data_IF_522989869281
#
_entry.id   IF_522989869281
#
_cell.length_a   1.000
_cell.length_b   1.000
_cell.length_c   1.000
_cell.angle_alpha   90.00
_cell.angle_beta   90.00
_cell.angle_gamma   90.00
#
_symmetry.space_group_name_H-M   'P 1'
#
loop_
_entity.id
_entity.type
_entity.pdbx_description
1 polymer ?
#
# COMPACT_ATOMS: atom_id res chain seq x y z
N UNK A 1 -0.50 -0.88 -0.24
CA UNK A 1 -0.80 0.76 -0.59
C UNK A 1 -0.64 1.74 0.31
N UNK A 2 1.24 2.00 0.44
CA UNK A 2 1.70 3.21 1.46
C UNK A 2 1.19 4.31 1.61
N UNK A 3 0.70 4.99 1.02
CA UNK A 3 -0.01 6.33 0.95
C UNK A 3 0.37 7.50 1.34
N UNK A 4 0.31 8.34 2.46
CA UNK A 4 0.80 9.86 1.94
C UNK A 4 0.92 9.65 3.75
N UNK A 5 2.15 11.02 4.06
CA UNK A 5 2.51 10.88 5.51
C UNK A 5 3.64 10.27 6.48
N UNK A 6 3.00 10.12 7.53
CA UNK A 6 3.42 8.60 7.94
C UNK A 6 3.39 7.01 7.41
N UNK A 7 2.46 7.17 6.47
CA UNK A 7 2.20 5.77 5.93
C UNK A 7 2.73 4.85 5.33
N UNK A 8 3.69 5.29 4.35
CA UNK A 8 5.50 4.65 3.79
C UNK A 8 6.05 4.30 5.04
N UNK A 9 6.32 5.10 6.11
CA UNK A 9 7.22 4.29 7.52
C UNK A 9 6.79 3.26 7.91
N UNK A 10 5.30 3.17 8.14
CA UNK A 10 4.81 2.21 8.88
C UNK A 10 4.49 1.18 8.03
N UNK A 11 3.99 1.01 6.89
CA UNK A 11 3.96 0.16 6.21
C UNK A 11 5.24 -0.50 5.23
N UNK A 12 5.99 0.08 5.46
CA UNK A 12 7.65 -0.26 5.90
C UNK A 12 7.92 -1.44 6.88
N UNK A 13 7.38 -1.11 8.30
CA UNK A 13 7.35 -2.25 9.46
C UNK A 13 6.76 -3.16 9.03
N UNK A 14 5.49 -3.06 8.78
CA UNK A 14 4.52 -4.03 8.32
C UNK A 14 5.14 -5.32 7.48
N UNK A 15 5.96 -4.92 5.90
CA UNK A 15 6.41 -5.59 5.21
C UNK A 15 7.67 -6.25 6.08
N UNK A 16 8.56 -6.01 6.85
CA UNK A 16 9.58 -6.80 7.97
C UNK A 16 8.55 -7.68 8.27
N UNK A 17 7.41 -7.47 9.13
CA UNK A 17 6.96 -8.45 9.76
C UNK A 17 6.05 -9.79 8.80
N UNK A 18 5.82 -9.15 7.86
CA UNK A 18 5.33 -10.38 6.66
C UNK A 18 6.66 -11.23 6.06
N UNK A 19 7.96 -10.41 5.89
CA UNK A 19 8.95 -10.71 5.40
C UNK A 19 9.01 -12.23 6.03
N UNK A 20 9.47 -11.60 7.74
CA UNK A 20 9.46 -12.54 8.52
C UNK A 20 8.86 -14.27 8.76
N UNK A 21 7.04 -13.60 9.09
CA UNK A 21 6.48 -14.03 8.76
C UNK A 21 6.67 -15.84 7.58
N UNK A 22 6.73 -14.71 6.27
CA UNK A 22 7.22 -15.63 5.13
C UNK A 22 8.30 -16.61 5.51
N UNK A 23 9.95 -16.19 5.66
CA UNK A 23 11.06 -16.47 6.35
C UNK A 23 10.66 -17.86 7.24
N UNK A 24 9.86 -17.49 8.38
CA UNK A 24 10.04 -18.38 9.62
C UNK A 24 8.52 -19.26 10.12
N UNK A 25 7.34 -19.24 9.51
CA UNK A 25 6.40 -20.06 9.28
C UNK A 25 5.72 -20.33 7.90
N UNK A 26 6.63 -20.36 6.95
CA UNK A 26 5.64 -20.74 5.30
C UNK A 26 4.47 -20.19 4.85
N UNK A 27 4.68 -19.47 4.86
CA UNK A 27 2.64 -18.39 5.05
C UNK A 27 2.71 -17.84 3.42
N UNK A 28 4.46 -18.01 2.84
CA UNK A 28 3.88 -17.69 1.55
C UNK A 28 3.12 -16.73 0.48
N UNK A 29 3.29 -15.52 1.76
CA UNK A 29 2.69 -14.17 1.17
C UNK A 29 3.35 -13.45 0.52
N UNK A 30 2.59 -13.16 -0.87
CA UNK A 30 2.92 -11.91 -2.08
C UNK A 30 2.55 -10.49 -1.63
N UNK A 31 3.34 -9.74 -1.31
CA UNK A 31 3.09 -8.32 -1.21
C UNK A 31 2.84 -7.31 -2.99
N UNK A 32 1.99 -6.98 -3.28
CA UNK A 32 2.28 -5.94 -4.52
C UNK A 32 2.00 -4.21 -3.32
N UNK A 33 2.35 -3.63 -4.81
CA UNK A 33 2.52 -2.18 -4.07
C UNK A 33 2.15 -1.33 -5.26
N UNK A 34 0.81 -0.17 -4.64
CA UNK A 34 0.76 0.77 -5.51
C UNK A 34 0.32 1.60 -4.79
N UNK A 35 0.49 3.61 -5.20
CA UNK A 35 -0.04 4.41 -5.08
C UNK A 35 -1.60 4.63 -4.79
N UNK A 36 -1.73 5.35 -3.67
CA UNK A 36 -3.30 5.48 -3.26
C UNK A 36 -2.97 7.07 -2.61
N UNK A 37 -4.08 7.79 -2.63
CA UNK A 37 -4.21 9.34 -1.63
C UNK A 37 -3.31 10.13 -2.49
N UNK A 38 -2.84 11.05 -1.50
CA UNK A 38 -1.71 12.35 -2.50
C UNK A 38 -0.97 12.24 -3.25
N UNK A 39 0.22 10.97 -2.96
CA UNK A 39 0.80 10.48 -3.58
C UNK A 39 0.24 9.77 -5.17
N UNK A 40 -0.23 9.34 -4.64
CA UNK A 40 -1.44 8.94 -6.05
C UNK A 40 -1.67 10.40 -7.08
N UNK A 41 -2.44 11.40 -6.45
CA UNK A 41 -2.76 12.57 -7.03
C UNK A 41 -1.63 13.37 -7.86
N UNK A 42 -0.75 13.26 -6.87
CA UNK A 42 0.42 14.17 -7.53
C UNK A 42 0.86 13.15 -8.78
N UNK A 43 0.84 12.26 -8.84
CA UNK A 43 1.42 11.73 -10.06
C UNK A 43 0.47 11.37 -11.22
N UNK A 44 -0.77 10.96 -10.99
CA UNK A 44 -1.98 10.46 -12.16
C UNK A 44 -3.08 11.42 -11.90
N UNK A 45 -2.79 12.57 -10.62
CA UNK A 45 -4.07 13.70 -11.20
C UNK A 45 -5.42 12.52 -10.35
N UNK A 46 -5.37 11.95 -10.14
CA UNK A 46 -6.57 10.61 -9.12
C UNK A 46 -5.74 10.32 -7.60
N UNK A 47 -6.84 9.95 -6.67
CA UNK A 47 -6.38 9.42 -5.54
C UNK A 47 -6.08 8.03 -5.79
N UNK A 48 -7.02 7.47 -6.57
CA UNK A 48 -6.71 6.46 -6.92
C UNK A 48 -6.66 6.04 -8.28
N UNK A 49 -5.94 5.13 -9.00
CA UNK A 49 -5.98 5.05 -10.53
C UNK A 49 -7.14 3.88 -10.50
N UNK A 50 -7.87 3.40 -11.55
CA UNK A 50 -8.63 2.63 -12.35
C UNK A 50 -7.74 1.07 -11.99
N UNK A 51 -6.98 1.13 -12.78
CA UNK A 51 -5.82 0.01 -12.74
C UNK A 51 -5.40 -0.41 -11.18
N UNK A 52 -4.90 0.31 -10.63
CA UNK A 52 -5.14 0.09 -9.28
C UNK A 52 -5.72 -0.08 -7.99
N UNK A 53 -7.16 -0.11 -8.51
CA UNK A 53 -8.29 -0.10 -8.24
C UNK A 53 -8.76 -1.26 -8.72
N UNK A 54 -8.74 -1.69 -9.62
CA UNK A 54 -9.19 -2.91 -10.21
C UNK A 54 -8.15 -4.07 -9.82
N UNK A 55 -6.83 -3.86 -9.59
CA UNK A 55 -5.81 -4.65 -9.04
C UNK A 55 -5.94 -5.07 -7.69
N UNK A 56 -6.56 -3.82 -6.63
CA UNK A 56 -6.92 -4.29 -5.36
C UNK A 56 -8.20 -4.65 -5.54
N UNK A 57 -8.86 -5.78 -6.03
CA UNK A 57 -10.17 -6.89 -6.10
C UNK A 57 -9.81 -7.71 -6.47
N UNK A 58 -8.55 -8.16 -6.59
CA UNK A 58 -7.80 -9.41 -6.96
C UNK A 58 -6.69 -9.92 -6.15
N UNK A 59 -6.88 -8.68 -5.14
CA UNK A 59 -6.17 -9.73 -4.03
C UNK A 59 -6.66 -9.71 -3.12
N UNK A 60 -6.86 -11.04 -2.20
CA UNK A 60 -7.26 -11.60 -1.23
C UNK A 60 -7.51 -10.37 0.45
N UNK A 61 -6.27 -9.42 0.35
CA UNK A 61 -6.41 -8.55 1.66
C UNK A 61 -5.47 -7.36 1.15
N UNK A 62 -6.13 -6.33 1.24
CA UNK A 62 -5.28 -4.92 1.45
C UNK A 62 -4.85 -3.98 2.27
N UNK A 63 -3.62 -3.90 2.46
CA UNK A 63 -3.00 -3.37 3.75
C UNK A 63 -3.15 -1.76 2.92
N UNK A 64 -3.51 -0.49 3.75
CA UNK A 64 -3.59 0.75 3.47
C UNK A 64 -3.04 1.20 4.47
N UNK A 65 -1.97 2.08 3.89
CA UNK A 65 -1.51 3.07 5.18
C UNK A 65 -2.21 4.55 5.69
N UNK A 66 -1.26 5.49 5.80
CA UNK A 66 -2.52 6.95 5.62
C UNK A 66 -2.49 7.11 4.06
N UNK A 67 -3.57 7.82 3.91
CA UNK A 67 -4.05 9.48 3.31
C UNK A 67 -4.67 10.49 3.74
N UNK A 68 -4.04 11.09 2.77
CA UNK A 68 -4.36 13.20 3.03
C UNK A 68 -3.29 13.69 3.75
N UNK A 69 -3.33 15.12 3.69
CA UNK A 69 -2.14 15.90 4.15
C UNK A 69 -2.50 17.13 4.01
N UNK A 70 -2.26 17.93 4.51
CA UNK A 70 -2.80 19.64 4.69
C UNK A 70 -2.75 20.27 3.02
N UNK A 71 -2.12 19.49 2.27
CA UNK A 71 -1.75 19.74 0.47
C UNK A 71 -2.73 19.74 -0.33
N UNK A 72 -3.54 18.58 0.27
CA UNK A 72 -5.11 17.96 -0.31
C UNK A 72 -5.73 17.35 0.75
#
# INVERSE_FOLDING_TARGET
>A
MPGDGVGPEVIGEVKKIINWFNNNKSLDFEIDEDLAGGASYDKHGTPITDEVFYKALECEAIILGAVGGPKW
#
